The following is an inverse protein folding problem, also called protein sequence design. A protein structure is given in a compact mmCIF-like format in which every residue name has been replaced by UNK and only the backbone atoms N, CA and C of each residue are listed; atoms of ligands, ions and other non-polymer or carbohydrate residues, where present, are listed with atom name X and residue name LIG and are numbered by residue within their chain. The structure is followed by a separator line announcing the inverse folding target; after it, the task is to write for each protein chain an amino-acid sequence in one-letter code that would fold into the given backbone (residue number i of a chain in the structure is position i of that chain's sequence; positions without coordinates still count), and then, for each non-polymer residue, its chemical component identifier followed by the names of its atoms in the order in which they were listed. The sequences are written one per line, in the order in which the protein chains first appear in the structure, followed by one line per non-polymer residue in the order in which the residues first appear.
data_IF_563053776822
#
_entry.id   IF_563053776822
#
_cell.length_a   1.000
_cell.length_b   1.000
_cell.length_c   1.000
_cell.angle_alpha   90.00
_cell.angle_beta   90.00
_cell.angle_gamma   90.00
#
_symmetry.space_group_name_H-M   'P 1'
#
loop_
_entity.id
_entity.type
_entity.pdbx_description
1 polymer ?
#
# COMPACT_ATOMS: atom_id res chain seq x y z
N UNK A 1 -9.98 -8.92 -3.32
CA UNK A 1 -9.30 -7.96 -2.53
C UNK A 1 -10.87 -7.71 -1.51
N UNK A 2 -10.10 -7.42 -0.10
CA UNK A 2 -10.50 -6.82 1.22
C UNK A 2 -9.93 -5.94 1.37
N UNK A 3 -10.06 -4.76 1.16
CA UNK A 3 -9.75 -3.06 1.52
C UNK A 3 -10.16 -3.29 3.02
N UNK A 4 -10.91 -3.01 3.65
CA UNK A 4 -11.09 -3.38 5.20
C UNK A 4 -9.68 -3.87 5.54
N UNK A 5 -9.70 -5.53 5.57
CA UNK A 5 -8.79 -5.81 5.96
C UNK A 5 -7.29 -5.46 5.94
N UNK A 6 -7.26 -4.84 4.80
CA UNK A 6 -5.92 -4.55 4.36
C UNK A 6 -5.72 -3.07 5.16
N UNK A 7 -6.79 -2.31 5.44
CA UNK A 7 -6.59 -0.89 5.90
C UNK A 7 -6.22 -1.13 7.72
N UNK A 8 -7.40 -2.05 8.00
CA UNK A 8 -7.26 -2.68 9.35
C UNK A 8 -5.69 -3.14 9.77
N UNK A 9 -4.86 -3.71 8.96
CA UNK A 9 -3.66 -4.36 9.14
C UNK A 9 -2.47 -3.21 8.78
N UNK A 10 -3.41 -1.97 8.54
CA UNK A 10 -2.01 -0.82 8.58
C UNK A 10 -1.06 -1.64 7.27
N UNK A 11 -1.84 -1.93 6.38
CA UNK A 11 -1.17 -2.40 4.77
C UNK A 11 -0.01 -3.40 5.26
N UNK A 12 -0.12 -3.97 6.22
CA UNK A 12 0.68 -5.75 6.13
C UNK A 12 0.26 -6.46 5.88
N UNK A 13 -0.88 -6.83 5.20
CA UNK A 13 -1.41 -8.18 4.43
C UNK A 13 -1.57 -7.94 3.30
N UNK A 14 -1.72 -8.61 2.13
CA UNK A 14 -2.47 -8.64 0.78
C UNK A 14 -3.71 -8.82 0.98
N UNK A 15 -4.65 -7.42 0.48
CA UNK A 15 -5.70 -7.98 0.39
C UNK A 15 -6.62 -9.09 -0.16
N UNK A 16 -5.83 -10.08 -0.75
CA UNK A 16 -6.69 -11.08 -1.56
C UNK A 16 -6.15 -12.51 -1.00
N UNK A 17 -5.05 -12.54 -0.88
CA UNK A 17 -5.13 -14.00 -0.01
C UNK A 17 -4.93 -13.74 1.79
N UNK A 18 -4.51 -12.59 2.13
CA UNK A 18 -3.71 -12.82 3.82
C UNK A 18 -2.52 -12.64 3.91
N UNK A 19 -1.68 -13.16 2.95
CA UNK A 19 -0.46 -13.12 3.37
C UNK A 19 0.69 -12.12 3.22
N UNK A 20 1.20 -12.25 4.38
CA UNK A 20 2.23 -10.75 4.87
C UNK A 20 3.80 -11.02 3.36
N UNK A 21 3.76 -11.79 2.90
CA UNK A 21 4.65 -11.86 1.93
C UNK A 21 4.17 -10.72 0.49
N UNK A 22 4.94 -9.49 1.13
CA UNK A 22 3.86 -7.94 0.12
C UNK A 22 5.56 -8.07 -0.04
N UNK A 23 5.36 -7.02 -1.23
CA UNK A 23 6.70 -6.02 -1.79
C UNK A 23 5.90 -4.97 -2.02
N UNK A 24 6.53 -3.29 -1.77
CA UNK A 24 6.49 -2.44 -2.49
C UNK A 24 7.72 -1.96 -3.52
N UNK A 25 7.28 -1.69 -4.35
CA UNK A 25 8.36 -1.24 -5.59
C UNK A 25 8.21 0.16 -6.07
N UNK A 26 7.89 0.48 -7.11
CA UNK A 26 7.71 1.82 -7.54
C UNK A 26 6.58 2.46 -7.19
N UNK A 27 7.19 4.20 -6.85
CA UNK A 27 6.27 5.21 -6.52
C UNK A 27 5.80 6.63 -7.76
N UNK A 28 4.92 6.68 -7.43
CA UNK A 28 4.64 7.86 -8.41
C UNK A 28 4.24 9.07 -7.44
N UNK A 29 4.89 10.33 -7.35
CA UNK A 29 3.69 11.80 -6.39
C UNK A 29 3.68 12.81 -7.65
N UNK A 30 2.46 13.38 -6.89
CA UNK A 30 1.73 14.53 -7.40
C UNK A 30 1.58 15.01 -6.30
N UNK A 31 2.02 16.16 -6.27
CA UNK A 31 1.63 17.16 -5.02
C UNK A 31 1.51 17.18 -3.68
N UNK A 32 0.17 16.70 -3.18
CA UNK A 32 -0.24 15.76 -1.77
C UNK A 32 -0.34 14.39 -1.86
N UNK A 33 -0.23 14.04 -3.31
CA UNK A 33 -0.69 12.41 -3.25
C UNK A 33 0.07 11.80 -3.55
N UNK A 34 0.64 10.79 -3.54
CA UNK A 34 1.76 9.78 -3.43
C UNK A 34 0.77 8.08 -3.66
N UNK A 35 1.31 7.76 -5.15
CA UNK A 35 0.64 6.16 -4.91
C UNK A 35 2.34 5.37 -5.27
N UNK A 36 2.10 3.66 -4.45
CA UNK A 36 3.22 3.18 -4.21
C UNK A 36 2.61 1.87 -4.67
N UNK A 37 3.16 0.63 -6.28
CA UNK A 37 2.92 -0.02 -6.71
C UNK A 37 3.46 -1.30 -5.48
N UNK A 38 2.59 -1.84 -5.19
CA UNK A 38 2.86 -3.30 -4.45
C UNK A 38 2.22 -4.80 -5.02
N UNK A 39 2.92 -5.77 -4.79
CA UNK A 39 2.51 -7.09 -4.99
C UNK A 39 2.76 -8.08 -4.01
N UNK A 40 1.61 -9.13 -4.07
CA UNK A 40 1.70 -10.12 -2.96
C UNK A 40 2.17 -11.18 -3.89
N UNK A 41 3.81 -11.54 -3.15
CA UNK A 41 5.01 -12.45 -3.85
C UNK A 41 3.68 -14.36 -3.82
N UNK A 42 2.98 -14.28 -2.90
CA UNK A 42 2.36 -15.73 -3.25
C UNK A 42 1.13 -15.84 -3.54
N UNK A 43 0.71 -14.63 -4.03
CA UNK A 43 -0.49 -14.90 -5.00
C UNK A 43 -0.44 -13.77 -6.40
N UNK A 44 0.03 -13.00 -6.61
CA UNK A 44 0.45 -12.43 -8.03
C UNK A 44 -0.56 -11.11 -7.65
N UNK A 45 -1.05 -11.32 -6.85
CA UNK A 45 -2.12 -9.84 -7.16
C UNK A 45 -0.95 -8.82 -6.72
N UNK A 46 -1.78 -7.45 -7.59
CA UNK A 46 -0.93 -6.26 -7.31
C UNK A 46 -2.06 -4.99 -7.17
N UNK A 47 -1.86 -4.15 -6.58
CA UNK A 47 -2.45 -2.95 -6.06
C UNK A 47 -1.48 -1.60 -5.69
N UNK A 48 -2.33 -0.78 -5.58
CA UNK A 48 -1.49 0.56 -5.67
C UNK A 48 -2.23 1.05 -4.29
N UNK A 49 -1.08 1.50 -3.06
CA UNK A 49 -1.28 2.10 -2.12
C UNK A 49 -1.50 3.67 -2.43
N UNK A 50 -2.52 4.61 -1.61
CA UNK A 50 -2.36 5.71 -1.57
C UNK A 50 -2.46 6.76 -0.56
N UNK A 51 -1.04 7.14 -0.32
CA UNK A 51 -0.88 8.18 0.78
C UNK A 51 -1.37 9.65 0.01
N UNK A 52 -1.45 9.79 1.27
CA UNK A 52 -1.65 11.94 1.16
C UNK A 52 -1.32 12.61 2.33
N UNK A 53 -0.91 13.64 1.51
CA UNK A 53 0.17 14.95 2.56
C UNK A 53 -0.66 14.51 3.94
N UNK A 54 -0.70 14.45 4.89
CA UNK A 54 -1.90 15.24 6.11
C UNK A 54 -0.75 16.28 7.23
N UNK A 55 0.37 16.14 6.63
CA UNK A 55 1.07 17.62 7.66
C UNK A 55 2.18 17.89 7.70
N UNK A 56 3.13 18.51 8.30
CA UNK A 56 4.94 18.63 8.02
C UNK A 56 4.99 19.10 9.11
N UNK A 57 6.17 18.73 9.91
CA UNK A 57 7.02 18.86 10.96
C UNK A 57 8.14 19.80 10.61
N UNK A 58 8.42 21.05 11.60
CA UNK A 58 10.13 21.06 11.39
C UNK A 58 11.41 20.46 11.66
N UNK A 59 12.19 19.91 10.89
CA UNK A 59 13.20 19.37 11.46
C UNK A 59 14.51 20.38 12.39
#
# INVERSE_FOLDING_TARGET
MNERAYLESSGSICPDCGSKNIEGGRYASDADFVTLEVECKDCNFTWLDIYKLVGMEKR
#
